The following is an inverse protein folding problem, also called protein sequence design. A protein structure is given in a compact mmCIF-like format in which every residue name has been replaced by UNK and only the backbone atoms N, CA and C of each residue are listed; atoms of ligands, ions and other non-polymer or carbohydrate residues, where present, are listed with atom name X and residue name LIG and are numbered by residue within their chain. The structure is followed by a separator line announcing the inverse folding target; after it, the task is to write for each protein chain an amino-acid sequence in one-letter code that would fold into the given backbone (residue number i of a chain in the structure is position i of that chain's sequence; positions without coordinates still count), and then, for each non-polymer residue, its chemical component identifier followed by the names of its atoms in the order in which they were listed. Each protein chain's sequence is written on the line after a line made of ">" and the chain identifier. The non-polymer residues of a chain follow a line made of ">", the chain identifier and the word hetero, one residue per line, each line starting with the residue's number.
data_IF_637210413311
#
_entry.id   IF_637210413311
#
_cell.length_a   1.000
_cell.length_b   1.000
_cell.length_c   1.000
_cell.angle_alpha   90.00
_cell.angle_beta   90.00
_cell.angle_gamma   90.00
#
_symmetry.space_group_name_H-M   'P 1'
#
loop_
_entity.id
_entity.type
_entity.pdbx_description
1 polymer ?
#
# COMPACT_ATOMS: atom_id res chain seq x y z
N UNK A 1 8.60 -14.58 -22.32
CA UNK A 1 10.02 -15.31 -22.13
C UNK A 1 10.66 -15.66 -20.86
N UNK A 2 12.01 -16.31 -21.10
CA UNK A 2 12.76 -16.77 -20.12
C UNK A 2 13.99 -16.67 -20.42
N UNK A 3 14.70 -15.81 -19.42
CA UNK A 3 15.64 -14.64 -19.31
C UNK A 3 17.23 -15.10 -18.75
N UNK A 4 18.09 -15.16 -18.56
CA UNK A 4 19.01 -15.48 -17.73
C UNK A 4 19.97 -14.29 -17.55
N UNK A 5 19.76 -13.61 -16.45
CA UNK A 5 20.07 -12.18 -15.87
C UNK A 5 21.09 -12.19 -14.83
N UNK A 6 22.51 -12.54 -15.22
CA UNK A 6 23.40 -12.39 -14.59
C UNK A 6 23.58 -14.45 -13.59
N UNK A 7 22.87 -15.19 -13.75
CA UNK A 7 22.64 -16.40 -13.07
C UNK A 7 21.34 -16.97 -12.89
N UNK A 8 20.64 -15.63 -12.52
CA UNK A 8 18.78 -15.42 -12.36
C UNK A 8 18.18 -15.82 -13.30
N UNK A 9 17.39 -17.04 -13.02
CA UNK A 9 16.46 -17.44 -14.27
C UNK A 9 14.97 -16.61 -14.15
N UNK A 10 14.53 -15.50 -15.05
CA UNK A 10 13.47 -14.01 -14.78
C UNK A 10 12.62 -14.71 -16.20
N UNK A 11 10.98 -14.59 -15.91
CA UNK A 11 10.28 -14.69 -16.43
C UNK A 11 9.40 -13.34 -16.79
N UNK A 12 10.00 -13.26 -18.09
CA UNK A 12 9.15 -11.84 -18.80
C UNK A 12 8.03 -11.65 -19.57
N UNK A 13 7.27 -11.06 -19.46
CA UNK A 13 5.81 -11.64 -19.70
C UNK A 13 5.34 -10.96 -21.05
N UNK A 14 6.34 -10.91 -21.54
CA UNK A 14 6.72 -10.25 -23.30
C UNK A 14 7.18 -10.94 -24.22
N UNK A 15 7.45 -10.77 -25.74
CA UNK A 15 7.95 -11.79 -26.15
C UNK A 15 9.30 -11.27 -26.63
N UNK A 16 9.68 -9.79 -26.32
CA UNK A 16 10.40 -9.16 -26.57
C UNK A 16 10.58 -8.18 -25.74
N UNK A 17 12.35 -8.61 -25.57
CA UNK A 17 13.23 -7.49 -24.71
C UNK A 17 14.16 -6.49 -25.15
N UNK A 18 14.17 -5.13 -24.82
CA UNK A 18 14.81 -4.40 -24.91
C UNK A 18 16.19 -4.33 -24.61
N UNK A 19 17.28 -4.08 -25.48
CA UNK A 19 18.57 -3.86 -24.86
C UNK A 19 18.32 -2.91 -23.54
N UNK A 20 18.08 -2.03 -23.22
CA UNK A 20 18.17 -1.21 -22.20
C UNK A 20 17.47 -2.27 -21.06
N UNK A 21 16.23 -2.39 -21.48
CA UNK A 21 15.51 -3.12 -19.93
C UNK A 21 16.34 -4.80 -19.80
N UNK A 22 17.09 -4.97 -20.62
CA UNK A 22 18.53 -6.26 -20.05
C UNK A 22 19.44 -5.22 -19.08
N UNK A 23 19.96 -4.73 -19.84
CA UNK A 23 20.94 -4.27 -18.59
C UNK A 23 20.36 -2.89 -17.67
N UNK A 24 18.80 -2.74 -17.15
CA UNK A 24 18.55 -2.20 -16.62
C UNK A 24 18.11 -3.28 -15.26
N UNK A 25 17.96 -4.50 -15.50
CA UNK A 25 18.01 -5.37 -14.97
C UNK A 25 19.55 -6.22 -14.33
N UNK A 26 20.29 -6.19 -15.01
CA UNK A 26 21.11 -6.23 -14.72
C UNK A 26 22.05 -5.25 -13.46
N UNK A 27 21.95 -4.10 -13.36
CA UNK A 27 22.27 -3.18 -13.01
C UNK A 27 21.26 -3.29 -11.85
N UNK A 28 20.36 -3.43 -11.95
CA UNK A 28 19.17 -3.51 -10.36
C UNK A 28 19.70 -4.66 -9.37
N UNK A 29 19.93 -5.61 -10.17
CA UNK A 29 20.47 -7.17 -9.48
C UNK A 29 21.84 -7.25 -8.66
N UNK A 30 22.93 -6.61 -9.28
CA UNK A 30 24.26 -5.98 -8.64
C UNK A 30 23.78 -5.29 -7.27
N UNK A 31 22.74 -4.45 -7.71
CA UNK A 31 22.39 -3.99 -6.39
C UNK A 31 21.74 -4.40 -5.62
N UNK A 32 20.97 -5.58 -5.45
CA UNK A 32 20.47 -6.28 -4.57
C UNK A 32 21.67 -7.70 -4.22
N UNK A 33 22.26 -8.14 -4.63
CA UNK A 33 23.57 -8.68 -4.64
C UNK A 33 24.40 -7.89 -3.12
N UNK A 34 24.32 -6.71 -3.92
CA UNK A 34 25.20 -5.87 -3.00
C UNK A 34 24.83 -5.03 -1.81
N UNK A 35 23.47 -5.15 -1.57
CA UNK A 35 22.54 -4.90 -0.32
C UNK A 35 22.70 -3.26 -0.46
N UNK A 36 23.11 -2.68 -1.13
CA UNK A 36 23.48 -1.05 -1.99
C UNK A 36 22.23 -0.03 -2.24
N UNK A 37 22.45 0.72 -2.26
CA UNK A 37 21.71 1.53 -2.61
C UNK A 37 21.82 2.06 -4.20
N UNK A 38 20.79 2.21 -5.41
CA UNK A 38 20.93 2.74 -6.74
C UNK A 38 20.35 3.60 -6.94
N UNK A 39 20.49 4.55 -7.80
CA UNK A 39 19.56 5.69 -8.61
C UNK A 39 19.64 5.27 -10.05
N UNK A 40 18.56 4.59 -10.68
CA UNK A 40 18.35 4.10 -11.82
C UNK A 40 17.35 5.34 -12.94
N UNK A 41 17.90 5.56 -13.81
CA UNK A 41 17.01 6.58 -14.94
C UNK A 41 16.96 4.95 -16.11
N UNK A 42 15.73 5.59 -16.14
CA UNK A 42 15.48 4.54 -17.62
C UNK A 42 14.51 5.99 -18.24
N UNK A 43 14.03 5.85 -19.36
CA UNK A 43 13.18 6.98 -20.54
C UNK A 43 11.44 6.15 -20.51
N UNK A 44 10.29 7.40 -20.12
CA UNK A 44 9.40 6.54 -19.81
C UNK A 44 8.61 6.11 -21.47
N UNK A 45 8.09 5.21 -21.05
CA UNK A 45 7.40 4.29 -22.38
C UNK A 45 8.11 2.76 -22.47
N UNK A 46 9.65 2.73 -21.96
CA UNK A 46 10.11 1.44 -22.34
C UNK A 46 9.65 0.29 -21.08
N UNK A 47 8.65 0.58 -20.80
CA UNK A 47 8.10 -0.86 -19.78
C UNK A 47 8.96 -1.04 -18.39
N UNK A 48 9.76 0.18 -17.81
CA UNK A 48 10.35 0.07 -16.77
C UNK A 48 9.54 -1.05 -15.49
N UNK A 49 7.94 -0.52 -15.20
CA UNK A 49 7.70 -1.07 -14.45
C UNK A 49 7.48 -2.54 -14.45
N UNK A 50 7.12 -3.24 -15.88
CA UNK A 50 7.07 -4.75 -15.83
C UNK A 50 8.61 -5.36 -15.35
N UNK A 51 9.63 -4.54 -16.12
CA UNK A 51 11.07 -5.32 -16.00
C UNK A 51 11.45 -5.30 -14.43
N UNK A 52 11.50 -4.34 -14.28
CA UNK A 52 11.59 -3.81 -12.50
C UNK A 52 10.94 -4.97 -11.64
N UNK A 53 9.78 -5.29 -11.97
CA UNK A 53 8.59 -6.51 -11.21
C UNK A 53 9.07 -7.78 -11.34
N UNK A 54 9.61 -8.27 -12.95
CA UNK A 54 9.46 -9.41 -13.22
C UNK A 54 11.45 -9.95 -12.49
N UNK A 55 12.01 -8.53 -12.13
CA UNK A 55 13.23 -8.91 -11.95
C UNK A 55 13.13 -9.65 -10.60
N UNK A 56 12.55 -8.55 -9.70
CA UNK A 56 12.47 -8.76 -8.11
C UNK A 56 11.41 -10.08 -7.67
N UNK A 57 10.26 -10.12 -8.61
CA UNK A 57 9.87 -11.22 -8.24
C UNK A 57 10.67 -12.62 -8.42
N UNK A 58 11.81 -12.84 -9.09
CA UNK A 58 12.30 -13.82 -9.52
C UNK A 58 13.55 -14.03 -8.38
N UNK A 59 13.75 -12.69 -8.37
CA UNK A 59 14.94 -12.53 -6.97
C UNK A 59 14.25 -12.88 -5.75
N UNK A 60 13.09 -12.49 -5.30
CA UNK A 60 11.78 -13.12 -3.78
C UNK A 60 11.97 -14.37 -3.98
N UNK A 61 11.48 -15.19 -4.97
CA UNK A 61 11.38 -16.37 -5.35
C UNK A 61 12.48 -17.24 -4.84
N UNK A 62 13.71 -16.96 -5.90
CA UNK A 62 14.75 -17.99 -5.71
C UNK A 62 16.17 -17.00 -4.54
N UNK A 63 15.95 -16.01 -4.05
CA UNK A 63 16.62 -15.64 -2.88
C UNK A 63 15.87 -15.11 -1.52
N UNK A 64 14.91 -15.71 -1.27
CA UNK A 64 13.92 -15.44 -0.30
C UNK A 64 14.70 -14.95 1.38
N UNK A 65 15.65 -15.69 1.70
CA UNK A 65 16.74 -14.84 2.49
C UNK A 65 17.84 -13.32 2.51
N UNK A 66 17.47 -13.27 1.23
CA UNK A 66 18.08 -11.84 0.62
C UNK A 66 16.82 -10.98 0.52
N UNK A 67 16.16 -10.74 -0.20
CA UNK A 67 14.63 -10.09 -0.26
C UNK A 67 13.07 -11.04 -0.09
N UNK A 68 12.71 -10.32 0.95
CA UNK A 68 11.28 -10.85 1.45
C UNK A 68 10.65 -10.19 0.82
N UNK A 69 10.38 -8.71 0.88
CA UNK A 69 9.36 -7.97 0.67
C UNK A 69 10.16 -7.04 -0.05
N UNK A 70 8.61 -6.66 -1.28
CA UNK A 70 9.30 -5.61 -1.99
C UNK A 70 8.00 -4.07 -1.97
N UNK A 71 8.13 -3.04 -1.59
CA UNK A 71 7.82 -1.87 -0.93
C UNK A 71 7.79 -0.96 -2.76
N UNK A 72 6.74 -0.76 -3.62
CA UNK A 72 6.71 -0.13 -4.46
C UNK A 72 6.16 1.45 -4.04
N UNK A 73 6.61 2.46 -3.93
CA UNK A 73 5.93 4.09 -3.98
C UNK A 73 5.51 4.13 -5.21
N UNK A 74 4.90 4.47 -5.34
CA UNK A 74 4.33 5.94 -6.65
C UNK A 74 3.31 7.23 -6.12
N UNK A 75 3.91 7.77 -7.12
CA UNK A 75 2.77 9.58 -7.17
C UNK A 75 1.60 9.28 -6.46
N UNK A 76 0.82 8.91 -7.53
CA UNK A 76 -0.98 8.88 -7.95
C UNK A 76 -1.38 7.13 -7.98
N UNK A 77 -2.80 7.30 -7.51
CA UNK A 77 -3.13 6.20 -7.56
C UNK A 77 -3.67 5.49 -8.77
N UNK A 78 -3.70 6.42 -9.40
CA UNK A 78 -3.88 5.68 -11.36
C UNK A 78 -2.28 4.86 -11.90
N UNK A 79 -1.55 5.78 -10.99
CA UNK A 79 -0.19 4.47 -11.44
C UNK A 79 0.23 2.97 -10.48
N UNK A 80 -0.56 3.33 -9.32
CA UNK A 80 -0.68 2.00 -8.03
C UNK A 80 -1.65 0.99 -8.95
N UNK A 81 -2.79 1.17 -9.52
CA UNK A 81 -3.57 0.70 -10.06
C UNK A 81 -2.90 -0.04 -11.39
N UNK A 82 -2.10 0.98 -12.12
CA UNK A 82 -1.52 0.27 -13.49
C UNK A 82 0.12 -0.63 -13.15
N UNK A 83 0.47 -0.94 -11.57
CA UNK A 83 1.74 -1.47 -11.41
C UNK A 83 1.09 -2.56 -10.70
N UNK A 84 -0.13 -2.88 -10.38
CA UNK A 84 -0.96 -3.61 -9.94
C UNK A 84 -1.64 -4.45 -10.90
N UNK A 85 -1.97 -3.99 -12.23
CA UNK A 85 -1.80 -4.72 -13.05
C UNK A 85 -1.19 -5.57 -13.90
N UNK A 86 -0.21 -4.93 -14.30
CA UNK A 86 1.22 -5.40 -14.41
C UNK A 86 1.90 -6.47 -13.60
N UNK A 87 1.68 -6.14 -12.21
CA UNK A 87 2.27 -7.20 -11.25
C UNK A 87 0.69 -8.68 -11.53
N UNK A 88 -0.44 -8.22 -11.52
CA UNK A 88 -1.41 -9.40 -11.99
C UNK A 88 -0.89 -10.25 -13.15
N UNK A 89 -0.62 -9.52 -14.45
CA UNK A 89 -0.26 -9.95 -15.22
C UNK A 89 0.69 -10.76 -15.47
N UNK A 90 1.98 -10.68 -14.76
CA UNK A 90 3.29 -11.41 -14.04
C UNK A 90 2.81 -12.36 -13.68
N UNK A 91 2.24 -12.60 -12.91
CA UNK A 91 1.82 -13.88 -11.66
C UNK A 91 1.04 -15.12 -12.95
N UNK A 92 -0.14 -14.20 -13.88
CA UNK A 92 -0.63 -15.10 -14.49
C UNK A 92 0.36 -15.47 -16.14
N UNK A 93 1.20 -14.76 -16.30
CA UNK A 93 2.37 -15.80 -17.32
C UNK A 93 2.89 -16.57 -16.43
N UNK A 94 3.35 -16.08 -14.91
CA UNK A 94 4.61 -17.52 -14.39
C UNK A 94 3.39 -18.86 -14.35
N UNK A 95 2.06 -18.49 -14.00
CA UNK A 95 0.98 -19.83 -13.69
C UNK A 95 1.20 -20.73 -15.13
N UNK A 96 1.05 -19.52 -16.51
CA UNK A 96 0.79 -19.73 -17.37
C UNK A 96 2.02 -20.92 -17.48
N UNK A 97 3.65 -20.17 -17.18
CA UNK A 97 5.09 -20.91 -18.01
C UNK A 97 5.57 -22.21 -16.60
N UNK A 98 4.90 -22.20 -15.81
CA UNK A 98 5.09 -23.08 -14.53
C UNK A 98 4.02 -24.10 -14.55
N UNK A 99 2.83 -23.78 -14.57
CA UNK A 99 1.53 -24.67 -14.11
C UNK A 99 0.91 -24.44 -12.94
N UNK A 100 1.79 -23.65 -11.97
CA UNK A 100 1.58 -23.44 -10.98
C UNK A 100 1.60 -21.94 -10.56
N UNK A 101 0.43 -21.30 -9.78
CA UNK A 101 0.55 -19.88 -9.74
C UNK A 101 1.83 -19.90 -8.28
N UNK A 102 2.46 -18.79 -8.43
CA UNK A 102 3.50 -18.32 -7.39
C UNK A 102 2.66 -17.80 -6.36
N UNK A 103 3.49 -18.58 -4.99
CA UNK A 103 2.59 -18.07 -3.65
C UNK A 103 2.95 -16.70 -3.28
N UNK A 104 2.98 -15.77 -3.75
CA UNK A 104 2.80 -14.58 -3.90
C UNK A 104 1.92 -13.78 -3.17
N UNK A 105 1.87 -12.96 -2.27
CA UNK A 105 0.72 -11.68 -1.87
C UNK A 105 1.30 -10.52 -2.76
N UNK A 106 0.15 -9.59 -3.71
CA UNK A 106 0.52 -8.69 -3.75
C UNK A 106 -0.32 -8.05 -3.59
N UNK A 107 -0.65 -6.69 -2.99
CA UNK A 107 -1.57 -5.92 -1.86
C UNK A 107 -1.40 -4.23 -2.65
N UNK A 108 -2.48 -3.55 -2.72
CA UNK A 108 -2.33 -2.03 -2.41
C UNK A 108 -2.74 -1.70 -0.97
N UNK A 109 -2.04 -0.76 -0.73
CA UNK A 109 -2.61 0.30 0.69
C UNK A 109 -2.41 1.95 -0.34
N UNK A 110 -3.89 2.41 0.07
CA UNK A 110 -4.74 3.58 -0.49
C UNK A 110 -5.34 3.83 1.02
N UNK A 111 -5.62 5.39 0.54
CA UNK A 111 -6.19 6.05 1.74
C UNK A 111 -7.94 5.56 2.09
N UNK A 112 -8.31 5.58 3.46
CA UNK A 112 -9.72 5.12 3.73
C UNK A 112 -10.69 5.78 2.77
N UNK A 113 -10.79 6.92 2.02
CA UNK A 113 -11.42 6.93 1.09
C UNK A 113 -11.64 6.08 -0.53
N UNK A 114 -10.61 6.12 -0.18
CA UNK A 114 -10.27 5.08 -1.60
C UNK A 114 -10.78 3.43 -1.24
N UNK A 115 -10.64 3.04 -0.13
CA UNK A 115 -11.12 1.43 0.55
C UNK A 115 -12.33 1.68 1.31
N UNK A 116 -12.88 2.76 1.85
CA UNK A 116 -13.60 2.39 2.32
C UNK A 116 -15.38 1.89 1.70
N UNK A 117 -15.96 0.45 1.99
CA UNK A 117 -17.35 -0.01 1.74
C UNK A 117 -18.34 0.51 2.85
N UNK A 118 -18.37 1.66 3.72
CA UNK A 118 -19.59 1.88 4.48
C UNK A 118 -19.90 2.65 3.69
N UNK A 119 -21.13 2.46 3.88
CA UNK A 119 -22.54 3.20 3.06
C UNK A 119 -22.63 4.95 2.84
N UNK A 120 -22.25 4.86 3.98
CA UNK A 120 -22.63 6.68 4.55
C UNK A 120 -21.52 7.25 4.09
N UNK A 121 -20.14 7.01 5.04
CA UNK A 121 -18.62 7.28 5.10
C UNK A 121 -18.20 7.54 3.17
N UNK A 122 -18.65 6.10 2.34
CA UNK A 122 -17.96 5.77 1.24
C UNK A 122 -18.67 6.86 0.30
N UNK A 123 -19.56 7.74 0.70
CA UNK A 123 -20.19 9.21 -0.62
C UNK A 123 -19.46 10.17 -0.45
N UNK A 124 -18.90 10.23 1.05
CA UNK A 124 -18.51 11.19 1.51
C UNK A 124 -17.11 11.75 0.26
N UNK A 125 -17.09 13.16 -0.38
CA UNK A 125 -15.80 13.28 -1.27
C UNK A 125 -14.43 13.99 -0.67
N UNK A 126 -14.24 14.04 0.74
CA UNK A 126 -13.11 14.80 1.47
C UNK A 126 -12.41 13.76 1.77
N UNK A 127 -11.19 13.53 2.21
CA UNK A 127 -10.70 12.78 2.98
C UNK A 127 -10.74 12.73 4.70
N UNK A 128 -10.79 14.42 4.69
CA UNK A 128 -10.46 14.50 6.16
C UNK A 128 -12.01 14.31 6.94
N UNK A 129 -13.01 14.57 6.66
CA UNK A 129 -14.43 13.73 6.52
C UNK A 129 -14.43 12.36 6.44
N UNK A 130 -13.84 11.84 5.61
CA UNK A 130 -14.07 10.11 6.10
C UNK A 130 -13.28 9.63 6.96
N UNK A 131 -12.00 10.44 7.44
CA UNK A 131 -11.45 9.75 8.55
C UNK A 131 -11.99 10.34 9.54
N UNK A 132 -12.83 11.54 10.17
CA UNK A 132 -13.57 11.48 11.08
C UNK A 132 -14.32 10.70 11.24
N UNK A 133 -15.10 10.27 10.37
CA UNK A 133 -16.27 9.89 10.77
C UNK A 133 -16.25 8.12 10.39
N UNK A 134 -15.21 7.71 10.16
CA UNK A 134 -14.25 6.30 10.51
C UNK A 134 -13.87 6.50 11.88
N UNK A 135 -13.21 7.21 12.04
CA UNK A 135 -12.87 7.49 13.81
C UNK A 135 -13.87 7.41 14.72
N UNK A 136 -15.10 8.33 14.64
CA UNK A 136 -15.92 8.11 15.27
C UNK A 136 -16.73 6.88 15.26
N UNK A 137 -16.48 5.89 14.80
CA UNK A 137 -17.02 5.07 14.77
C UNK A 137 -16.40 3.45 14.86
N UNK A 138 -15.27 4.05 14.76
CA UNK A 138 -13.54 2.89 15.38
C UNK A 138 -12.91 3.24 16.48
N UNK A 139 -12.94 4.53 17.09
CA UNK A 139 -12.26 4.54 18.25
C UNK A 139 -12.90 3.50 19.26
N UNK A 140 -11.40 3.66 20.48
CA UNK A 140 -12.15 2.28 21.51
C UNK A 140 -12.75 2.82 22.28
N UNK A 141 -12.57 4.40 22.98
CA UNK A 141 -13.99 4.52 23.92
C UNK A 141 -15.51 4.71 23.38
N UNK A 142 -15.54 4.46 21.99
CA UNK A 142 -16.97 4.54 21.09
C UNK A 142 -17.43 3.15 21.35
N UNK A 143 -16.55 2.47 21.20
CA UNK A 143 -16.92 0.95 20.98
C UNK A 143 -17.13 0.41 22.23
N UNK A 144 -16.38 0.64 23.23
CA UNK A 144 -16.27 0.16 24.69
C UNK A 144 -17.67 1.18 25.25
N UNK A 145 -18.37 1.94 24.54
CA UNK A 145 -20.06 2.94 25.02
C UNK A 145 -21.07 1.72 24.19
N UNK A 146 -20.46 1.47 22.92
CA UNK A 146 -21.57 0.31 22.18
C UNK A 146 -21.67 -0.93 22.55
N UNK A 147 -20.92 -1.37 23.56
CA UNK A 147 -20.90 -2.35 24.47
C UNK A 147 -21.73 -2.77 25.50
N UNK A 148 -22.48 -1.04 25.62
CA UNK A 148 -23.26 -0.79 26.71
C UNK A 148 -24.80 -0.84 26.25
N UNK A 149 -24.43 0.51 24.99
CA UNK A 149 -25.70 0.85 24.57
C UNK A 149 -25.20 0.53 23.28
N UNK A 150 -26.61 -0.40 23.22
CA UNK A 150 -26.97 -0.50 21.37
C UNK A 150 -27.58 1.11 20.78
N UNK A 151 -27.60 1.40 21.11
CA UNK A 151 -27.98 2.98 20.14
C UNK A 151 -26.74 3.87 19.74
N UNK A 152 -25.36 3.27 19.75
CA UNK A 152 -24.63 4.04 19.12
C UNK A 152 -23.95 3.29 18.08
N UNK A 153 -23.64 4.35 17.09
CA UNK A 153 -23.63 4.03 16.07
C UNK A 153 -21.82 3.11 15.68
N UNK A 154 -21.61 2.19 15.19
CA UNK A 154 -20.41 1.71 15.12
C UNK A 154 -20.14 0.77 14.07
N UNK A 155 -19.34 1.11 13.23
CA UNK A 155 -18.17 0.31 12.33
C UNK A 155 -18.97 -1.09 12.23
N UNK A 156 -20.14 -1.74 11.24
CA UNK A 156 -20.10 -3.21 11.05
C UNK A 156 -18.88 -3.86 10.63
N UNK A 157 -18.06 -3.46 9.40
CA UNK A 157 -17.35 -3.78 8.80
C UNK A 157 -15.72 -4.04 9.38
N UNK A 158 -15.72 -2.94 10.42
CA UNK A 158 -13.98 -3.01 11.57
C UNK A 158 -14.69 -4.49 12.53
N UNK A 159 -15.55 -4.14 13.21
CA UNK A 159 -15.93 -4.87 14.03
C UNK A 159 -16.29 -6.32 13.54
N UNK A 160 -16.35 -7.05 12.25
CA UNK A 160 -16.17 -8.00 11.68
C UNK A 160 -14.90 -8.63 11.35
N UNK A 161 -13.99 -7.74 10.90
CA UNK A 161 -12.22 -7.37 10.76
C UNK A 161 -11.98 -8.23 12.29
N UNK A 162 -11.75 -7.25 13.60
CA UNK A 162 -11.68 -7.62 14.40
C UNK A 162 -11.77 -9.00 15.10
N UNK A 163 -13.01 -9.46 15.34
CA UNK A 163 -13.89 -10.24 15.02
C UNK A 163 -12.52 -11.89 14.66
N UNK A 164 -12.71 -11.74 13.48
CA UNK A 164 -12.37 -13.30 12.77
C UNK A 164 -11.33 -12.81 11.91
N UNK A 165 -10.84 -11.42 11.38
CA UNK A 165 -10.40 -11.14 10.37
C UNK A 165 -8.86 -11.34 10.41
N UNK A 166 -8.44 -11.19 11.77
CA UNK A 166 -7.21 -10.71 12.05
C UNK A 166 -6.58 -12.47 12.48
N UNK A 167 -7.25 -13.57 12.55
CA UNK A 167 -6.57 -15.18 11.94
C UNK A 167 -6.53 -15.23 10.89
N UNK A 168 -7.15 -14.92 10.10
CA UNK A 168 -7.32 -15.46 8.62
C UNK A 168 -6.15 -14.77 7.91
N UNK A 169 -5.53 -15.37 7.47
CA UNK A 169 -4.65 -14.83 6.44
C UNK A 169 -4.92 -14.84 4.53
N UNK A 170 -4.52 -13.81 4.31
CA UNK A 170 -5.42 -13.33 3.07
C UNK A 170 -4.47 -14.54 2.09
N UNK A 171 -5.22 -15.28 1.07
CA UNK A 171 -5.08 -16.44 0.28
C UNK A 171 -3.75 -15.62 -0.72
N UNK A 172 -2.43 -16.13 -1.57
CA UNK A 172 -1.49 -15.95 -2.21
C UNK A 172 -2.56 -15.82 -3.46
N UNK A 173 -2.07 -14.78 -4.27
CA UNK A 173 -2.95 -13.57 -5.26
C UNK A 173 -2.16 -12.07 -4.98
N UNK A 174 -3.00 -11.45 -6.44
CA UNK A 174 -2.57 -9.81 -6.29
C UNK A 174 -3.88 -9.08 -5.84
N UNK A 175 -3.60 -8.07 -5.08
CA UNK A 175 -5.10 -7.78 -4.89
C UNK A 175 -5.30 -6.15 -4.93
N UNK A 176 -6.19 -5.76 -5.99
CA UNK A 176 -6.34 -4.73 -6.86
C UNK A 176 -7.59 -3.56 -5.59
N UNK A 177 -7.31 -2.47 -5.71
CA UNK A 177 -8.26 -1.50 -4.37
C UNK A 177 -9.46 -1.94 -4.68
N UNK A 178 -10.22 -2.43 -5.80
CA UNK A 178 -11.57 -3.19 -5.99
C UNK A 178 -11.80 -4.75 -5.77
N UNK A 179 -10.97 -5.36 -5.58
CA UNK A 179 -10.67 -6.51 -5.64
C UNK A 179 -10.90 -6.57 -3.53
N UNK A 180 -10.10 -6.11 -3.27
CA UNK A 180 -10.12 -5.57 -1.84
C UNK A 180 -11.56 -5.47 -1.18
N UNK A 181 -12.42 -4.70 -2.10
CA UNK A 181 -13.28 -4.36 -1.56
C UNK A 181 -14.52 -5.00 -1.66
N UNK A 182 -14.02 -5.96 -2.96
CA UNK A 182 -15.16 -6.41 -3.11
C UNK A 182 -15.29 -8.35 -1.94
N UNK A 183 -13.55 -9.09 -1.70
CA UNK A 183 -13.70 -9.54 -0.62
C UNK A 183 -14.27 -9.14 0.94
N UNK A 184 -13.69 -8.05 1.42
CA UNK A 184 -14.41 -7.26 2.48
C UNK A 184 -15.64 -7.18 2.17
N UNK A 185 -16.67 -6.88 0.96
CA UNK A 185 -17.98 -6.72 0.61
C UNK A 185 -18.62 -8.48 1.60
N UNK A 186 -17.73 -9.20 0.44
CA UNK A 186 -18.62 -10.77 0.60
C UNK A 186 -18.30 -11.14 2.40
N UNK A 187 -16.78 -10.71 2.99
CA UNK A 187 -16.48 -11.31 4.36
C UNK A 187 -17.25 -10.19 5.27
N UNK A 188 -18.09 -9.23 5.45
CA UNK A 188 -18.41 -8.43 5.91
C UNK A 188 -17.14 -7.45 6.90
N UNK A 189 -15.73 -7.52 6.00
CA UNK A 189 -14.84 -7.08 6.75
C UNK A 189 -14.02 -5.73 6.12
N UNK A 190 -13.62 -5.03 6.56
CA UNK A 190 -12.99 -3.76 6.83
C UNK A 190 -12.00 -3.48 5.64
N UNK A 191 -11.92 -3.30 4.25
CA UNK A 191 -10.83 -3.76 3.42
C UNK A 191 -9.50 -2.70 3.88
N UNK A 192 -9.75 -1.81 4.35
CA UNK A 192 -8.40 -0.74 4.58
C UNK A 192 -8.15 -1.36 5.89
N UNK A 193 -8.57 -1.75 6.77
CA UNK A 193 -7.99 -2.37 8.05
C UNK A 193 -7.50 -3.67 7.65
N UNK A 194 -8.14 -4.71 6.51
CA UNK A 194 -7.70 -5.85 6.15
C UNK A 194 -6.42 -5.75 5.77
N UNK A 195 -6.30 -4.77 4.56
CA UNK A 195 -5.41 -4.54 3.91
C UNK A 195 -3.91 -3.91 4.56
N UNK A 196 -4.07 -2.93 5.50
CA UNK A 196 -3.45 -2.53 7.05
C UNK A 196 -2.45 -4.15 7.51
N UNK A 197 -3.50 -4.27 7.87
CA UNK A 197 -2.85 -5.59 8.59
C UNK A 197 -1.92 -6.85 7.40
N UNK A 198 -2.46 -7.41 6.31
CA UNK A 198 -2.08 -7.98 5.84
C UNK A 198 -0.81 -7.51 4.54
N UNK A 199 -0.27 -6.22 4.92
CA UNK A 199 1.03 -5.95 4.43
C UNK A 199 2.13 -6.26 5.29
N UNK A 200 2.19 -7.05 6.73
CA UNK A 200 2.98 -8.10 6.90
C UNK A 200 3.67 -9.08 6.52
N UNK A 201 2.50 -9.61 6.43
CA UNK A 201 2.13 -10.72 5.71
C UNK A 201 2.44 -10.93 3.84
N UNK A 202 2.29 -10.20 3.37
CA UNK A 202 2.18 -9.50 1.66
C UNK A 202 3.91 -9.79 1.57
N UNK A 203 4.04 -10.01 0.06
CA UNK A 203 5.60 -10.21 -0.27
C UNK A 203 5.95 -9.13 -1.33
N UNK A 204 4.59 -8.07 -1.97
CA UNK A 204 4.75 -7.14 -2.42
C UNK A 204 3.58 -6.30 -2.31
N UNK A 205 4.19 -4.92 -1.62
CA UNK A 205 3.26 -3.93 -1.22
C UNK A 205 2.89 -2.70 -2.20
N UNK A 206 2.01 -2.29 -3.03
CA UNK A 206 2.35 -0.96 -3.46
C UNK A 206 1.37 0.05 -2.69
N UNK A 207 2.12 1.46 -3.43
CA UNK A 207 1.24 2.50 -1.79
C UNK A 207 2.03 3.60 -2.24
N UNK A 208 1.58 4.69 -1.66
CA UNK A 208 1.78 6.47 -2.05
C UNK A 208 3.32 6.33 -1.00
N UNK A 209 4.11 7.50 -1.50
CA UNK A 209 5.12 8.30 -0.85
C UNK A 209 4.83 8.45 0.42
N UNK A 210 3.65 9.12 0.76
CA UNK A 210 3.18 9.86 1.98
C UNK A 210 3.63 8.67 2.98
N UNK A 211 3.17 7.24 2.62
CA UNK A 211 3.07 6.38 3.58
C UNK A 211 4.65 6.06 3.98
N UNK A 212 5.58 6.34 3.53
CA UNK A 212 7.15 6.00 3.94
C UNK A 212 7.64 7.15 4.31
N UNK A 213 7.19 8.40 4.06
CA UNK A 213 7.74 9.39 4.21
C UNK A 213 7.66 10.31 5.13
N UNK A 214 5.93 10.72 5.36
CA UNK A 214 5.19 11.06 5.93
C UNK A 214 5.87 9.90 7.78
N UNK A 215 6.37 10.71 8.60
CA UNK A 215 6.90 10.54 9.87
C UNK A 215 5.37 9.92 11.04
N UNK A 216 4.17 10.53 10.23
CA UNK A 216 3.04 10.47 11.26
C UNK A 216 2.47 9.40 11.05
N UNK A 217 2.51 8.75 9.23
CA UNK A 217 2.04 7.37 9.06
C UNK A 217 2.87 7.19 8.87
N UNK A 218 4.06 6.94 8.62
CA UNK A 218 5.23 5.96 8.73
C UNK A 218 5.69 4.80 9.49
N UNK A 219 5.45 5.85 10.93
CA UNK A 219 5.42 5.00 12.11
C UNK A 219 4.11 3.83 12.44
N UNK A 220 2.69 3.93 11.88
CA UNK A 220 1.41 3.31 11.79
C UNK A 220 1.56 2.40 10.81
N UNK A 221 2.53 2.38 9.29
CA UNK A 221 2.52 0.97 8.50
C UNK A 221 3.76 0.48 8.12
N UNK A 222 4.94 1.25 8.43
CA UNK A 222 6.09 1.27 8.27
C UNK A 222 6.86 0.86 9.39
N UNK A 223 6.90 0.51 10.65
CA UNK A 223 7.29 0.44 12.05
C UNK A 223 7.72 -1.22 11.69
N UNK A 224 6.80 -2.07 11.30
CA UNK A 224 7.17 -3.37 10.84
C UNK A 224 7.60 -3.93 9.72
N UNK A 225 8.04 -2.84 8.89
CA UNK A 225 9.21 -3.86 7.71
C UNK A 225 9.91 -4.31 7.96
N UNK A 226 10.12 -5.65 7.36
CA UNK A 226 11.34 -6.69 7.33
C UNK A 226 12.66 -5.98 7.15
N UNK A 227 13.66 -6.43 7.95
CA UNK A 227 15.29 -6.12 7.13
C UNK A 227 15.05 -6.44 5.66
N UNK A 228 14.53 -7.30 5.34
CA UNK A 228 14.84 -7.80 4.30
C UNK A 228 13.70 -7.10 3.41
N UNK A 229 13.32 -5.73 3.32
CA UNK A 229 12.49 -5.59 2.30
C UNK A 229 13.44 -4.79 1.26
N UNK A 230 13.11 -4.42 -0.07
CA UNK A 230 13.33 -3.62 -0.82
C UNK A 230 12.06 -2.72 -1.81
N UNK A 231 12.60 -1.23 -0.84
CA UNK A 231 12.24 0.11 -1.10
C UNK A 231 12.38 0.51 -2.63
N UNK A 232 11.56 0.53 -3.46
CA UNK A 232 11.39 0.89 -5.04
C UNK A 232 10.33 2.63 -5.40
N UNK A 233 11.26 4.07 -5.16
CA UNK A 233 10.42 4.74 -5.35
C UNK A 233 10.31 5.26 -6.95
N UNK A 234 9.31 5.00 -7.66
CA UNK A 234 8.91 5.17 -8.79
C UNK A 234 8.96 6.57 -9.04
N UNK A 235 9.76 7.48 -9.83
CA UNK A 235 9.17 9.28 -10.77
C UNK A 235 9.71 9.79 -9.57
N UNK A 236 10.67 9.58 -8.88
CA UNK A 236 10.79 10.23 -7.83
C UNK A 236 11.82 11.42 -7.73
N UNK A 237 11.60 11.99 -8.62
CA UNK A 237 12.27 13.42 -9.01
C UNK A 237 11.50 14.74 -8.38
N UNK A 238 10.46 14.53 -7.22
CA UNK A 238 9.83 15.09 -6.64
C UNK A 238 9.87 14.41 -4.67
N UNK A 239 10.83 13.63 -4.58
CA UNK A 239 11.00 13.33 -3.25
C UNK A 239 11.46 14.57 -2.56
N UNK A 240 12.61 15.51 -2.65
CA UNK A 240 12.37 16.62 -2.09
C UNK A 240 11.15 17.17 -1.50
N UNK A 241 11.00 18.05 -2.10
CA UNK A 241 9.58 18.25 -2.09
C UNK A 241 8.33 17.50 -0.92
N UNK A 242 7.89 16.27 -1.22
CA UNK A 242 7.49 15.26 -0.50
C UNK A 242 7.73 15.51 0.63
N UNK A 243 9.38 15.78 1.22
CA UNK A 243 10.01 15.89 2.40
C UNK A 243 9.80 17.09 2.84
N UNK A 244 10.14 18.17 2.10
CA UNK A 244 9.53 19.14 3.07
C UNK A 244 8.41 19.22 3.08
N UNK A 245 7.34 19.02 2.10
CA UNK A 245 5.96 19.32 2.42
C UNK A 245 5.52 18.53 3.81
N UNK A 246 5.76 17.52 4.24
CA UNK A 246 5.47 16.26 4.96
C UNK A 246 5.79 16.66 6.75
N UNK A 247 7.35 17.64 6.73
CA UNK A 247 7.14 18.39 8.06
C UNK A 247 6.69 19.94 8.10
N UNK A 248 6.32 20.40 6.61
CA UNK A 248 5.80 21.61 7.21
C UNK A 248 5.03 22.29 7.48
N UNK A 249 4.04 22.85 8.71
CA UNK A 249 2.87 23.25 8.96
C UNK A 249 2.72 24.91 8.40
N UNK A 250 1.88 24.91 7.77
CA UNK A 250 1.47 26.70 7.45
C UNK A 250 0.11 26.70 8.56
N UNK A 251 0.43 28.39 8.99
CA UNK A 251 -0.64 28.90 9.86
C UNK A 251 -0.72 29.91 9.17
N UNK A 252 -2.52 29.92 9.16
CA UNK A 252 -2.78 31.20 8.35
C UNK A 252 -3.87 31.84 9.73
N UNK A 253 -4.49 33.00 9.04
CA UNK A 253 -5.39 33.85 10.21
C UNK A 253 -6.61 33.08 9.94
N UNK A 254 -7.07 32.60 9.33
CA UNK A 254 -8.17 31.61 9.29
C UNK A 254 -8.31 30.50 10.31
N UNK A 255 -7.58 29.57 10.17
CA UNK A 255 -6.84 28.61 11.16
C UNK A 255 -6.85 28.93 12.38
N UNK A 256 -6.30 29.64 12.85
CA UNK A 256 -6.69 30.68 13.87
C UNK A 256 -7.59 30.76 14.46
N UNK A 257 -8.33 31.64 14.28
CA UNK A 257 -10.17 31.87 13.57
C UNK A 257 -10.44 30.28 14.01
N UNK A 258 -10.58 29.77 13.60
CA UNK A 258 -11.08 28.40 13.74
C UNK A 258 -10.34 27.92 14.67
N UNK A 259 -9.47 27.74 15.36
CA UNK A 259 -8.78 27.56 16.41
C UNK A 259 -9.40 27.61 17.47
N UNK A 260 -9.50 29.24 17.97
CA UNK A 260 -9.90 30.07 19.10
C UNK A 260 -11.86 29.29 18.75
N UNK A 261 -12.54 29.36 17.73
CA UNK A 261 -13.70 28.91 18.17
C UNK A 261 -13.79 27.19 18.37
N UNK A 262 -12.78 26.60 17.76
CA UNK A 262 -12.59 25.08 18.79
C UNK A 262 -12.51 24.93 20.39
N UNK A 263 -11.76 26.03 20.84
CA UNK A 263 -10.99 26.46 22.08
C UNK A 263 -12.46 26.83 22.97
N UNK A 264 -12.93 27.53 22.53
CA UNK A 264 -14.39 28.06 23.15
C UNK A 264 -15.54 26.78 23.08
N UNK A 265 -15.66 26.36 21.66
CA UNK A 265 -16.66 25.09 22.04
C UNK A 265 -15.83 23.97 22.97
N UNK A 266 -14.79 23.69 22.92
CA UNK A 266 -13.99 22.40 23.68
C UNK A 266 -14.12 23.30 25.79
N UNK A 267 -13.87 24.44 26.00
CA UNK A 267 -14.81 25.12 27.18
C UNK A 267 -15.88 24.57 27.86
N UNK A 268 -16.72 25.12 26.79
CA UNK A 268 -18.76 24.99 27.25
C UNK A 268 -18.20 23.32 27.41
N UNK A 269 -18.34 21.98 26.69
CA UNK A 269 -18.45 21.00 27.01
C UNK A 269 -17.27 20.33 28.05
N UNK A 270 -16.46 21.12 28.68
CA UNK A 270 -15.98 20.58 29.70
C UNK A 270 -16.80 20.84 30.91
N UNK A 271 -17.49 22.33 30.48
CA UNK A 271 -17.81 23.43 32.04
C UNK A 271 -19.22 22.31 31.99
N UNK A 272 -19.85 21.04 30.85
CA UNK A 272 -21.19 20.64 31.18
C UNK A 272 -20.86 19.30 31.83
#
# INVERSE_FOLDING_TARGET
>A
MRISVDGLLVYFPYEYIYPEQYAYMLELKRTFDAKGHCLLEMPSGTGKTTTLLSLIVAYIMENPHIVRKLIYCSRTVPEIEKVIAELKHLMNYYEKQTGVMPNITGLVLSSRKNMCIHSEVSRERDGKIVDAKCYGMTASYVRDRAATDDSVPICQYFEGFQAEGKETTLPPGVYSIDDMKEFGRERNWCPYFMSRFAINQAHVVVYSYHYLLDPKIAEVVSKELARESVVVCDEAHNIDNVCVDSMSVKINRRLIEKSTTGVHTLEKYVAE
#
